data_IF_851074780825
#
_entry.id   IF_851074780825
#
_cell.length_a   1.000
_cell.length_b   1.000
_cell.length_c   1.000
_cell.angle_alpha   90.00
_cell.angle_beta   90.00
_cell.angle_gamma   90.00
#
_symmetry.space_group_name_H-M   'P 1'
#
loop_
_entity.id
_entity.type
_entity.pdbx_description
1 polymer ?
#
# COMPACT_ATOMS: atom_id res chain seq x y z
N UNK A 1 -3.14 -8.87 19.09
CA UNK A 1 -1.95 -8.28 17.89
C UNK A 1 -2.52 -8.30 16.57
N UNK A 2 -2.39 -7.15 15.81
CA UNK A 2 -3.34 -6.33 15.21
C UNK A 2 -2.95 -7.20 13.58
N UNK A 3 -3.88 -7.81 13.10
CA UNK A 3 -3.51 -8.48 11.77
C UNK A 3 -3.04 -7.60 10.88
N UNK A 4 -1.81 -7.88 10.51
CA UNK A 4 -1.86 -6.82 9.35
C UNK A 4 -2.26 -7.75 8.38
N UNK A 5 -2.84 -7.10 7.99
CA UNK A 5 -3.31 -7.67 6.02
C UNK A 5 -2.42 -7.21 5.04
N UNK A 6 -1.54 -7.90 4.90
CA UNK A 6 -0.20 -8.22 3.85
C UNK A 6 -0.82 -8.92 2.66
N UNK A 7 -1.75 -9.04 2.19
CA UNK A 7 -3.03 -9.99 1.78
C UNK A 7 -3.70 -9.12 0.09
N UNK A 8 -3.55 -9.35 -0.83
CA UNK A 8 -4.35 -8.95 -1.71
C UNK A 8 -5.66 -9.35 -2.27
N UNK A 9 -6.84 -8.49 -1.64
CA UNK A 9 -8.04 -9.28 -1.57
C UNK A 9 -8.72 -10.31 -3.24
N UNK A 10 -7.80 -9.84 -3.66
CA UNK A 10 -8.00 -10.37 -5.46
C UNK A 10 -7.23 -12.05 -5.82
N UNK A 11 -6.21 -12.15 -5.28
CA UNK A 11 -5.96 -13.55 -5.29
C UNK A 11 -5.20 -13.53 -4.30
N UNK A 12 -5.59 -13.34 -2.71
CA UNK A 12 -5.24 -13.78 -1.60
C UNK A 12 -3.75 -14.38 -1.12
N UNK A 13 -2.78 -13.59 -2.15
CA UNK A 13 -1.31 -13.09 -2.03
C UNK A 13 -0.74 -12.62 -1.32
N UNK A 14 0.18 -12.52 -0.61
CA UNK A 14 1.12 -11.71 -0.03
C UNK A 14 1.83 -10.70 -0.40
N UNK A 15 1.34 -9.47 -0.11
CA UNK A 15 1.68 -8.24 -0.84
C UNK A 15 2.33 -7.44 0.33
N UNK A 16 3.80 -6.97 -0.42
CA UNK A 16 4.71 -6.22 0.12
C UNK A 16 4.40 -4.87 -0.51
N UNK A 17 4.38 -3.87 0.16
CA UNK A 17 4.20 -2.36 -0.19
C UNK A 17 5.26 -1.75 0.60
N UNK A 18 5.81 -0.48 0.27
CA UNK A 18 6.22 0.73 1.15
C UNK A 18 5.65 1.63 0.82
N UNK A 19 4.92 1.81 1.77
CA UNK A 19 4.18 3.45 2.36
C UNK A 19 5.20 5.04 3.18
N UNK A 20 4.32 5.90 2.62
CA UNK A 20 5.06 6.57 3.64
C UNK A 20 4.33 8.18 3.82
N UNK A 21 4.61 8.94 4.76
CA UNK A 21 3.40 9.93 5.73
C UNK A 21 2.99 10.77 4.09
N UNK A 22 3.70 10.95 2.99
CA UNK A 22 3.53 11.77 1.78
C UNK A 22 2.70 11.61 0.90
N UNK A 23 2.39 9.74 1.30
CA UNK A 23 1.50 8.75 0.16
C UNK A 23 0.43 9.28 1.09
N UNK A 24 -0.12 9.34 2.19
CA UNK A 24 -1.42 9.70 2.75
C UNK A 24 -1.98 10.98 3.28
N UNK A 25 -3.19 10.81 2.82
CA UNK A 25 -4.26 11.63 3.36
C UNK A 25 -4.22 12.14 4.91
N UNK A 26 -3.48 12.71 5.58
CA UNK A 26 -3.31 12.95 6.90
C UNK A 26 -4.64 13.83 7.37
N UNK A 27 -5.25 14.43 6.24
CA UNK A 27 -6.45 14.85 6.80
C UNK A 27 -7.50 14.75 6.78
N UNK A 28 -7.71 13.30 6.00
CA UNK A 28 -9.08 11.95 6.11
C UNK A 28 -8.66 11.03 6.90
N UNK A 29 -8.99 10.78 8.20
CA UNK A 29 -8.78 9.41 8.70
C UNK A 29 -9.94 8.56 8.65
N UNK A 30 -10.18 7.66 8.81
CA UNK A 30 -8.78 6.33 8.16
C UNK A 30 -8.43 6.81 6.55
N UNK A 31 -7.00 7.01 6.23
CA UNK A 31 -6.52 7.25 5.08
C UNK A 31 -6.83 6.23 3.95
N UNK A 32 -7.97 6.24 2.97
CA UNK A 32 -7.53 5.55 2.16
C UNK A 32 -6.51 5.33 0.91
N UNK A 33 -5.55 4.11 0.84
CA UNK A 33 -4.45 4.50 -0.08
C UNK A 33 -4.33 3.02 -1.21
N UNK A 34 -4.53 3.43 -2.80
CA UNK A 34 -4.34 2.52 -3.14
C UNK A 34 -2.96 1.86 -3.80
N UNK A 35 -3.44 0.20 -3.55
CA UNK A 35 -2.34 -0.55 -3.51
C UNK A 35 -2.52 -1.51 -5.02
N UNK A 36 -1.72 -1.35 -5.85
CA UNK A 36 -1.61 -2.46 -7.14
C UNK A 36 -0.83 -3.16 -7.25
N UNK A 37 -1.41 -4.56 -7.02
CA UNK A 37 -1.06 -5.67 -7.04
C UNK A 37 -0.13 -5.84 -8.19
N UNK A 38 0.91 -5.83 -8.84
CA UNK A 38 1.87 -5.60 -9.87
C UNK A 38 2.38 -7.51 -10.14
N UNK A 39 2.28 -8.77 -8.84
CA UNK A 39 3.08 -9.22 -9.32
C UNK A 39 2.34 -10.51 -9.24
N UNK A 40 2.87 -11.36 -9.93
CA UNK A 40 2.53 -12.98 -10.27
C UNK A 40 0.45 -12.81 -10.78
N UNK A 41 0.32 -11.82 -12.00
CA UNK A 41 -0.66 -11.96 -12.92
C UNK A 41 -2.04 -11.52 -11.81
N UNK A 42 -2.31 -10.69 -10.97
CA UNK A 42 -3.32 -10.34 -10.40
C UNK A 42 -3.77 -8.40 -10.96
N UNK A 43 -2.69 -7.80 -10.96
CA UNK A 43 -2.94 -6.41 -11.93
C UNK A 43 -4.09 -5.70 -11.21
N UNK A 44 -4.74 -6.37 -10.21
CA UNK A 44 -6.35 -5.48 -9.94
C UNK A 44 -5.10 -4.79 -8.65
N UNK A 45 -6.13 -3.32 -8.58
CA UNK A 45 -5.88 -2.27 -7.59
C UNK A 45 -6.87 -2.56 -6.25
N UNK A 46 -6.58 -2.52 -4.83
CA UNK A 46 -6.99 -2.56 -3.78
C UNK A 46 -7.05 -1.26 -2.77
N UNK A 47 -7.83 -1.12 -2.30
CA UNK A 47 -7.85 0.03 -1.25
C UNK A 47 -7.65 -0.40 -0.74
N UNK A 48 -6.28 0.03 0.71
CA UNK A 48 -6.26 -0.30 1.86
C UNK A 48 -6.24 1.42 2.92
N UNK A 49 -6.59 0.80 4.27
CA UNK A 49 -7.02 1.95 4.94
C UNK A 49 -6.06 2.33 6.14
N UNK A 50 -5.41 3.34 6.23
CA UNK A 50 -4.11 3.60 6.80
C UNK A 50 -4.29 4.49 8.17
N UNK A 51 -3.85 4.02 8.94
CA UNK A 51 -3.65 5.09 10.36
C UNK A 51 -2.54 5.98 10.41
N UNK A 52 -2.58 6.81 11.50
CA UNK A 52 -2.22 7.67 11.53
C UNK A 52 -0.05 6.98 12.50
N UNK A 53 0.22 6.10 12.49
CA UNK A 53 0.86 5.02 13.08
C UNK A 53 1.15 4.43 11.75
N UNK A 54 0.96 4.74 10.31
CA UNK A 54 1.01 4.25 9.40
C UNK A 54 0.74 2.45 9.56
N UNK A 55 -0.19 1.90 10.23
CA UNK A 55 -0.89 0.84 10.28
C UNK A 55 -1.87 0.81 9.64
N UNK A 56 -1.91 -0.58 8.62
CA UNK A 56 -2.92 -0.85 7.63
C UNK A 56 -4.07 -1.83 8.12
N UNK A 57 -5.26 -1.66 8.40
CA UNK A 57 -6.05 -2.76 8.98
C UNK A 57 -7.49 -2.82 7.96
N UNK A 58 -7.93 -2.35 7.15
CA UNK A 58 -9.03 -2.66 6.41
C UNK A 58 -8.77 -2.67 4.62
N UNK A 59 -8.97 -3.95 3.96
CA UNK A 59 -8.94 -3.51 2.78
C UNK A 59 -9.57 -3.67 1.89
N UNK A 60 -10.27 -3.24 0.74
CA UNK A 60 -11.39 -3.46 -0.05
C UNK A 60 -10.85 -3.32 -1.77
N UNK A 61 -11.47 -4.55 -2.43
CA UNK A 61 -11.19 -4.55 -3.58
C UNK A 61 -11.91 -3.33 -4.37
N UNK A 62 -10.66 -2.88 -5.51
CA UNK A 62 -11.07 -1.90 -5.89
C UNK A 62 -10.65 0.25 -5.32
N UNK A 63 -11.14 1.18 -6.25
CA UNK A 63 -10.51 2.18 -6.00
C UNK A 63 -11.62 3.02 -5.05
N UNK A 64 -11.59 3.33 -4.03
CA UNK A 64 -12.54 3.91 -3.28
C UNK A 64 -12.01 5.65 -2.81
N UNK A 65 -13.08 6.57 -3.11
CA UNK A 65 -12.45 7.77 -3.23
C UNK A 65 -11.43 8.02 -1.81
N UNK A 66 -10.71 9.39 -2.66
CA UNK A 66 -10.41 10.27 -1.31
C UNK A 66 -8.59 9.42 -1.16
N UNK A 67 -7.79 8.59 -1.65
CA UNK A 67 -6.72 8.19 -2.02
C UNK A 67 -5.64 9.12 -3.03
N UNK A 68 -4.36 9.44 -2.11
CA UNK A 68 -3.73 10.43 -2.63
C UNK A 68 -3.50 9.51 -4.27
N UNK A 69 -2.46 8.59 -3.84
CA UNK A 69 -1.64 8.00 -4.80
C UNK A 69 -1.92 6.60 -4.43
N UNK A 70 -1.09 5.69 -6.03
CA UNK A 70 -1.54 4.50 -6.13
C UNK A 70 0.21 3.70 -6.03
N UNK A 71 0.24 3.03 -4.78
CA UNK A 71 1.60 2.36 -4.57
C UNK A 71 1.75 0.99 -5.06
N UNK A 72 2.48 0.43 -6.25
CA UNK A 72 2.71 -0.90 -6.54
C UNK A 72 3.63 -1.34 -5.74
N UNK A 73 2.94 -2.88 -5.60
CA UNK A 73 3.37 -3.87 -4.81
C UNK A 73 4.65 -4.22 -4.89
N UNK A 74 5.82 -4.44 -4.11
CA UNK A 74 6.90 -4.79 -4.55
C UNK A 74 6.92 -6.26 -4.55
N UNK A 75 7.95 -7.10 -4.66
CA UNK A 75 8.75 -8.09 -3.81
C UNK A 75 9.26 -8.13 -2.86
N UNK A 76 9.30 -9.04 -1.89
CA UNK A 76 10.40 -9.32 -0.89
C UNK A 76 11.59 -8.95 -0.76
N UNK A 77 12.12 -9.33 -1.69
CA UNK A 77 13.91 -9.22 -1.71
C UNK A 77 14.27 -8.18 -2.54
N UNK A 78 13.07 -7.00 -2.94
CA UNK A 78 12.97 -5.80 -3.54
C UNK A 78 12.74 -4.38 -2.20
N UNK A 79 12.82 -4.39 -1.31
CA UNK A 79 11.86 -3.70 -0.64
C UNK A 79 13.27 -2.70 -0.08
N UNK A 80 14.26 -2.77 0.24
CA UNK A 80 15.24 -2.04 0.55
C UNK A 80 15.70 -1.63 -0.51
N UNK A 81 15.94 -1.92 -1.75
CA UNK A 81 16.13 -1.74 -2.80
C UNK A 81 14.98 0.08 -3.54
N UNK A 82 13.61 -0.40 -3.12
CA UNK A 82 12.96 0.10 -3.52
C UNK A 82 12.88 1.78 -1.97
N UNK A 83 13.19 1.15 -1.00
CA UNK A 83 13.18 2.08 0.09
C UNK A 83 14.44 2.98 -0.42
N UNK A 84 15.51 2.52 -0.61
CA UNK A 84 16.70 3.34 -1.05
C UNK A 84 16.83 4.30 -2.14
N UNK A 85 15.58 3.87 -3.10
CA UNK A 85 15.34 4.71 -4.54
C UNK A 85 14.32 5.48 -3.99
N UNK A 86 13.36 5.69 -3.18
CA UNK A 86 12.64 6.48 -2.65
C UNK A 86 13.52 7.60 -2.29
N UNK A 87 14.17 6.99 -1.03
CA UNK A 87 14.78 8.03 -0.56
C UNK A 87 15.71 8.92 -0.79
N UNK A 88 16.46 8.42 -2.17
CA UNK A 88 17.46 8.89 -3.27
C UNK A 88 16.78 9.74 -3.77
N UNK A 89 15.48 10.21 -4.01
CA UNK A 89 14.53 10.64 -4.92
C UNK A 89 14.11 12.50 -3.90
N UNK A 90 14.24 11.58 -2.61
CA UNK A 90 13.75 13.31 -1.40
C UNK A 90 14.93 14.00 -1.47
N UNK A 91 16.34 13.68 -2.21
CA UNK A 91 17.36 14.58 -2.28
C UNK A 91 17.77 15.77 -3.26
#
# INVERSE_FOLDING_TARGET
MPYRFNTCPHCEQKITFWIDQEDINTKKYPAPVYIHHKINSCGKVSTFYVDSLLRVSFSYPGKKPGGIKTLPTIKASSLEKDKRKRLKKKK
#
